data_IF_580668887853
#
_entry.id   IF_580668887853
#
_cell.length_a   1.000
_cell.length_b   1.000
_cell.length_c   1.000
_cell.angle_alpha   90.00
_cell.angle_beta   90.00
_cell.angle_gamma   90.00
#
_symmetry.space_group_name_H-M   'P 1'
#
loop_
_entity.id
_entity.type
_entity.pdbx_description
1 polymer ?
#
# COMPACT_ATOMS: atom_id res chain seq x y z
N UNK A 1 10.68 2.27 -6.34
CA UNK A 1 9.92 3.06 -5.92
C UNK A 1 9.56 2.72 -4.19
N UNK A 2 9.77 3.50 -3.32
CA UNK A 2 9.32 3.61 -2.16
C UNK A 2 7.78 2.61 -1.62
N UNK A 3 7.52 1.81 -0.86
CA UNK A 3 6.02 1.84 -0.73
C UNK A 3 5.91 1.41 0.69
N UNK A 4 4.80 1.36 1.42
CA UNK A 4 4.62 0.75 3.39
C UNK A 4 3.98 -0.72 1.93
N UNK A 5 4.64 -2.16 2.82
CA UNK A 5 4.07 -3.11 2.20
C UNK A 5 3.93 -4.04 3.14
N UNK A 6 3.03 -5.56 3.08
CA UNK A 6 2.90 -5.96 4.52
C UNK A 6 2.34 -6.96 3.92
N UNK A 7 3.15 -8.29 4.39
CA UNK A 7 3.11 -9.65 3.79
C UNK A 7 1.78 -10.67 4.76
N UNK A 8 1.34 -10.20 5.60
CA UNK A 8 0.76 -10.94 6.94
C UNK A 8 -0.09 -10.11 7.40
N UNK A 9 -1.36 -10.42 7.92
CA UNK A 9 -2.54 -9.21 9.01
C UNK A 9 -1.70 -9.45 10.25
N UNK A 10 -1.90 -8.10 11.15
CA UNK A 10 -1.60 -7.94 12.00
C UNK A 10 -1.18 -6.32 12.72
N UNK A 11 -0.99 -6.20 13.51
CA UNK A 11 -0.75 -4.65 14.06
C UNK A 11 -0.24 -3.92 13.01
N UNK A 12 -0.11 -2.37 13.19
CA UNK A 12 1.19 -1.97 12.14
C UNK A 12 2.62 -2.15 12.41
N UNK A 13 2.79 -2.92 13.33
CA UNK A 13 4.20 -3.23 13.59
C UNK A 13 4.44 -4.47 12.08
N UNK A 14 3.82 -5.27 11.71
CA UNK A 14 4.21 -5.52 10.03
C UNK A 14 4.24 -4.88 9.06
N UNK A 15 4.18 -3.42 9.08
CA UNK A 15 4.23 -2.67 8.00
C UNK A 15 5.95 -2.44 8.02
N UNK A 16 6.09 -2.73 6.51
CA UNK A 16 7.54 -2.06 6.38
C UNK A 16 7.83 -1.18 4.94
N UNK A 17 8.52 -0.55 5.23
CA UNK A 17 8.78 0.69 4.12
C UNK A 17 9.83 -0.31 3.34
N UNK A 18 9.90 -0.86 2.09
CA UNK A 18 10.50 -1.47 1.10
C UNK A 18 10.52 -0.92 -0.49
N UNK A 19 11.71 -0.70 -0.72
CA UNK A 19 11.63 -0.39 -2.60
C UNK A 19 11.39 -1.70 -3.43
N UNK A 20 10.27 -1.58 -3.81
CA UNK A 20 9.68 -2.19 -5.54
C UNK A 20 9.82 -1.95 -6.62
N UNK A 21 9.48 -2.42 -7.64
CA UNK A 21 9.73 -1.97 -9.31
C UNK A 21 8.69 -0.83 -9.29
N UNK A 22 8.63 0.17 -9.95
CA UNK A 22 7.46 1.19 -10.67
C UNK A 22 6.81 0.33 -11.26
N UNK A 23 5.58 0.10 -11.25
CA UNK A 23 4.41 -0.08 -12.26
C UNK A 23 4.61 0.53 -13.63
N UNK A 24 4.67 -0.42 -14.43
CA UNK A 24 4.13 -0.12 -15.79
C UNK A 24 2.79 -0.07 -16.19
N UNK A 25 2.51 1.30 -16.55
CA UNK A 25 1.19 1.35 -17.24
C UNK A 25 0.75 0.86 -18.42
N UNK A 26 -0.37 0.76 -18.79
CA UNK A 26 -1.03 0.09 -19.98
C UNK A 26 -1.74 1.26 -20.95
N UNK A 27 -1.72 0.78 -22.03
CA UNK A 27 -2.18 1.94 -22.90
C UNK A 27 -3.56 3.08 -22.38
N UNK A 28 -4.59 2.48 -21.27
CA UNK A 28 -5.40 2.92 -20.71
C UNK A 28 -5.54 3.62 -19.58
N UNK A 29 -4.24 2.90 -19.03
CA UNK A 29 -3.72 3.60 -17.58
C UNK A 29 -3.14 4.72 -17.39
N UNK A 30 -3.07 5.26 -16.44
CA UNK A 30 -1.96 6.35 -15.71
C UNK A 30 -1.52 5.84 -14.36
N UNK A 31 -0.18 6.39 -15.08
CA UNK A 31 1.05 5.80 -13.40
C UNK A 31 0.96 7.52 -12.47
N UNK A 32 0.51 7.00 -11.68
CA UNK A 32 0.56 8.72 -10.60
C UNK A 32 1.51 8.79 -9.17
N UNK A 33 2.21 9.41 -8.92
CA UNK A 33 3.20 9.72 -8.48
C UNK A 33 2.41 10.47 -7.10
N UNK A 34 2.10 9.35 -6.30
CA UNK A 34 1.74 9.60 -4.83
C UNK A 34 2.31 10.35 -3.94
N UNK A 35 1.78 12.04 -3.82
CA UNK A 35 2.57 12.65 -2.87
C UNK A 35 2.16 12.89 -1.74
N UNK A 36 0.45 12.58 -1.23
CA UNK A 36 0.19 12.28 -0.26
C UNK A 36 -0.50 11.25 -0.09
N UNK A 37 -0.96 10.51 1.26
CA UNK A 37 -2.25 9.71 1.53
C UNK A 37 -2.15 9.72 2.22
N UNK A 38 -3.83 9.73 2.28
CA UNK A 38 -4.56 9.98 4.11
C UNK A 38 -4.74 8.17 4.68
N UNK A 39 -5.10 8.00 5.83
CA UNK A 39 -5.74 6.46 6.27
C UNK A 39 -7.38 6.75 6.34
N UNK A 40 -7.80 5.75 5.55
CA UNK A 40 -9.52 5.52 5.92
C UNK A 40 -9.66 4.50 6.95
N UNK A 41 -10.89 4.15 7.55
CA UNK A 41 -10.96 2.90 8.70
C UNK A 41 -11.10 1.23 7.74
N UNK A 42 -10.78 1.69 6.48
CA UNK A 42 -10.57 0.22 5.78
C UNK A 42 -9.44 0.08 5.78
N UNK A 43 -7.96 0.91 6.20
CA UNK A 43 -6.87 0.37 5.74
C UNK A 43 -6.90 -0.63 6.94
N UNK A 44 -7.08 -0.26 8.34
CA UNK A 44 -7.09 -0.64 9.56
C UNK A 44 -7.88 -2.27 9.84
N UNK A 45 -9.20 -2.31 8.94
CA UNK A 45 -10.18 -3.44 8.50
C UNK A 45 -9.39 -4.31 8.12
N UNK A 46 -8.35 -3.70 7.06
CA UNK A 46 -7.70 -4.83 5.69
C UNK A 46 -6.43 -5.19 6.74
N UNK A 47 -5.35 -4.11 7.56
CA UNK A 47 -4.24 -4.64 8.38
C UNK A 47 -4.31 -5.75 9.45
N UNK A 48 -5.77 -5.52 9.86
CA UNK A 48 -5.78 -6.75 10.79
C UNK A 48 -6.79 -7.94 10.12
N UNK A 49 -7.12 -8.11 8.93
CA UNK A 49 -7.62 -8.70 7.86
C UNK A 49 -9.12 -9.53 8.67
N UNK A 50 -9.93 -7.73 9.04
CA UNK A 50 -11.09 -7.78 9.29
C UNK A 50 -12.32 -8.46 8.46
N UNK A 51 -13.20 -9.13 8.55
CA UNK A 51 -14.46 -9.06 7.58
C UNK A 51 -15.21 -7.75 6.89
#
# INVERSE_FOLDING_TARGET
MKAIVRDRYGSPDVLELREIDIPVAKDDEVLVRVRAASLNQADLDYLYGMP
#
